data_IF_322191761744
#
_entry.id   IF_322191761744
#
_cell.length_a   1.000
_cell.length_b   1.000
_cell.length_c   1.000
_cell.angle_alpha   90.00
_cell.angle_beta   90.00
_cell.angle_gamma   90.00
#
_symmetry.space_group_name_H-M   'P 1'
#
loop_
_entity.id
_entity.type
_entity.pdbx_description
1 polymer ?
#
# COMPACT_ATOMS: atom_id res chain seq x y z
N UNK A 1 -20.65 4.03 -3.77
CA UNK A 1 -18.96 4.03 -3.25
C UNK A 1 -18.15 3.50 -4.38
N UNK A 2 -17.73 4.26 -4.86
CA UNK A 2 -16.82 4.08 -6.14
C UNK A 2 -15.46 3.28 -5.96
N UNK A 3 -15.61 2.24 -6.68
CA UNK A 3 -14.50 1.25 -7.08
C UNK A 3 -13.28 1.62 -7.16
N UNK A 4 -12.25 1.38 -6.24
CA UNK A 4 -11.10 2.23 -6.58
C UNK A 4 -10.35 0.96 -7.80
N UNK A 5 -9.99 1.54 -9.13
CA UNK A 5 -9.67 0.53 -10.23
C UNK A 5 -8.03 0.55 -10.08
N UNK A 6 -7.56 1.50 -9.35
CA UNK A 6 -5.88 1.88 -9.29
C UNK A 6 -5.29 0.33 -8.90
N UNK A 7 -3.84 -0.12 -9.87
CA UNK A 7 -3.10 -1.26 -9.68
C UNK A 7 -3.40 -1.76 -8.45
N UNK A 8 -3.31 -3.10 -7.99
CA UNK A 8 -3.02 -3.43 -6.72
C UNK A 8 -1.31 -3.99 -6.65
N UNK A 9 -0.69 -3.93 -7.18
CA UNK A 9 0.71 -4.48 -7.39
C UNK A 9 1.17 -2.54 -6.48
N UNK A 10 0.92 -1.80 -7.38
CA UNK A 10 1.11 -0.27 -6.98
C UNK A 10 0.52 0.26 -5.72
N UNK A 11 -0.59 -0.50 -5.30
CA UNK A 11 -1.07 0.06 -3.89
C UNK A 11 -0.35 -0.92 -2.58
N UNK A 12 -0.18 -2.18 -3.29
CA UNK A 12 0.23 -3.08 -1.89
C UNK A 12 2.06 -2.40 -2.05
N UNK A 13 2.55 -2.29 -3.14
CA UNK A 13 4.02 -1.83 -2.89
C UNK A 13 3.76 -0.24 -2.01
N UNK A 14 2.58 0.64 -2.35
CA UNK A 14 2.98 1.89 -1.98
C UNK A 14 2.57 2.20 0.08
N UNK A 15 1.83 0.77 -0.03
CA UNK A 15 1.01 0.84 1.63
C UNK A 15 2.11 -0.33 2.15
N UNK A 16 2.88 -1.00 1.54
CA UNK A 16 3.63 -2.10 2.00
C UNK A 16 3.58 -3.40 2.82
N UNK A 17 2.52 -3.63 2.05
CA UNK A 17 1.65 -5.02 2.03
C UNK A 17 2.19 -6.08 1.01
N UNK A 18 1.78 -7.26 1.50
CA UNK A 18 2.33 -8.42 0.78
C UNK A 18 1.32 -8.36 -0.36
N UNK A 19 1.08 -8.78 -1.29
CA UNK A 19 -0.25 -8.89 -2.51
C UNK A 19 -0.54 -10.53 -2.14
N UNK A 20 -0.33 -11.26 -1.37
CA UNK A 20 -1.02 -12.99 -0.96
C UNK A 20 -1.91 -12.20 -0.25
N UNK A 21 -1.53 -11.18 0.53
CA UNK A 21 -3.30 -10.91 1.79
C UNK A 21 -4.32 -10.84 0.91
N UNK A 22 -3.99 -10.85 -0.69
CA UNK A 22 -5.07 -10.31 -1.52
C UNK A 22 -5.43 -11.65 -2.37
N UNK A 23 -4.61 -12.48 -2.53
CA UNK A 23 -5.03 -13.78 -3.42
C UNK A 23 -3.98 -13.73 -4.54
N UNK A 24 -3.17 -13.03 -4.90
CA UNK A 24 -2.61 -12.61 -6.26
C UNK A 24 -0.90 -13.15 -5.56
N UNK A 25 -0.35 -13.80 -6.03
CA UNK A 25 0.76 -14.92 -7.05
C UNK A 25 2.00 -13.86 -6.73
N UNK A 26 1.55 -12.54 -7.61
CA UNK A 26 2.20 -11.85 -8.67
C UNK A 26 2.88 -10.87 -7.32
N UNK A 27 4.37 -10.72 -7.23
CA UNK A 27 5.05 -9.80 -6.86
C UNK A 27 5.49 -8.73 -7.69
N UNK A 28 5.82 -7.72 -7.03
CA UNK A 28 6.54 -6.19 -7.61
C UNK A 28 8.20 -6.35 -7.34
N UNK A 29 9.07 -6.04 -8.21
CA UNK A 29 10.37 -6.03 -7.72
C UNK A 29 11.02 -4.65 -7.58
N UNK A 30 9.89 -3.54 -7.55
CA UNK A 30 10.17 -2.25 -7.79
C UNK A 30 10.01 -1.61 -6.68
N UNK A 31 11.14 -0.97 -6.14
CA UNK A 31 11.39 -0.29 -4.96
C UNK A 31 10.84 1.44 -4.96
N UNK A 32 9.94 1.23 -3.57
CA UNK A 32 9.66 3.36 -3.94
C UNK A 32 10.92 4.20 -3.77
N UNK A 33 10.98 5.01 -4.63
CA UNK A 33 12.10 6.18 -4.64
C UNK A 33 12.27 7.38 -3.69
N UNK A 34 11.00 7.17 -3.15
CA UNK A 34 10.52 8.45 -2.09
C UNK A 34 10.61 8.33 -1.04
N UNK A 35 11.38 7.33 -0.16
CA UNK A 35 11.06 7.02 1.65
C UNK A 35 11.79 7.42 2.41
N UNK A 36 12.87 8.66 1.46
CA UNK A 36 13.47 9.33 2.97
C UNK A 36 13.38 10.14 3.53
N UNK A 37 11.63 10.29 4.40
CA UNK A 37 11.30 10.89 5.22
C UNK A 37 10.85 10.96 6.75
N UNK A 38 10.69 10.95 7.75
CA UNK A 38 10.30 10.43 8.89
C UNK A 38 9.04 11.15 8.85
N UNK A 39 7.97 10.02 8.67
CA UNK A 39 6.50 10.64 8.93
C UNK A 39 6.29 10.61 10.25
N UNK A 40 5.15 11.52 10.37
CA UNK A 40 4.69 12.34 11.65
C UNK A 40 3.73 11.02 12.16
N UNK A 41 2.93 11.06 13.72
CA UNK A 41 2.44 9.67 14.02
C UNK A 41 1.29 9.71 13.20
N UNK A 42 0.47 10.70 12.58
CA UNK A 42 -0.16 11.13 12.00
C UNK A 42 -0.29 10.47 10.54
N UNK A 43 0.57 10.52 9.74
CA UNK A 43 1.28 9.61 8.68
C UNK A 43 1.11 8.60 8.94
N UNK A 44 1.43 7.71 10.15
CA UNK A 44 1.47 6.00 10.14
C UNK A 44 0.06 5.77 10.49
N UNK A 45 -0.72 6.76 11.57
CA UNK A 45 -2.30 6.51 11.69
C UNK A 45 -3.14 6.40 10.49
N UNK A 46 -2.59 7.44 9.92
CA UNK A 46 -3.21 7.43 8.64
C UNK A 46 -3.00 5.82 7.46
N UNK A 47 -1.64 5.71 7.29
CA UNK A 47 -1.00 4.40 6.44
C UNK A 47 -2.10 3.52 7.13
N UNK A 48 -2.51 2.71 8.28
CA UNK A 48 -3.07 1.80 8.93
C UNK A 48 -4.43 1.82 8.56
N UNK A 49 -5.19 3.00 8.60
CA UNK A 49 -6.31 3.05 8.20
C UNK A 49 -6.37 2.74 6.69
N UNK A 50 -5.47 3.24 5.52
CA UNK A 50 -5.79 3.20 4.32
C UNK A 50 -5.23 1.39 3.72
N UNK A 51 -4.45 0.88 4.74
CA UNK A 51 -4.24 -0.45 4.67
C UNK A 51 -5.67 -1.18 5.01
N UNK A 52 -6.48 -1.06 6.31
CA UNK A 52 -7.72 -1.48 6.45
C UNK A 52 -8.59 -1.22 5.38
N UNK A 53 -8.67 -0.18 4.90
CA UNK A 53 -9.59 0.55 3.54
C UNK A 53 -9.51 -0.74 2.72
N UNK A 54 -8.46 -1.11 1.99
CA UNK A 54 -7.71 -1.67 0.58
C UNK A 54 -7.92 -2.85 0.71
N UNK A 55 -7.37 -3.78 1.75
CA UNK A 55 -7.33 -5.21 2.24
C UNK A 55 -9.68 -5.21 2.07
#
# INVERSE_FOLDING_TARGET
MAVDKTPVLKRCRSLGLDPVFLGIDKKSNRQLRNQRRKMSEYGLQLREKQKAKFI
#
